data_IF_248772249349
#
_entry.id   IF_248772249349
#
_cell.length_a   1.000
_cell.length_b   1.000
_cell.length_c   1.000
_cell.angle_alpha   90.00
_cell.angle_beta   90.00
_cell.angle_gamma   90.00
#
_symmetry.space_group_name_H-M   'P 1'
#
loop_
_entity.id
_entity.type
_entity.pdbx_description
1 polymer ?
#
# COMPACT_ATOMS: atom_id res chain seq x y z
N UNK A 1 25.13 -76.33 8.66
CA UNK A 1 26.25 -75.74 7.72
C UNK A 1 25.40 -75.06 6.33
N UNK A 2 25.56 -73.99 5.52
CA UNK A 2 25.26 -73.22 4.53
C UNK A 2 23.83 -72.99 3.86
N UNK A 3 22.76 -72.32 4.09
CA UNK A 3 23.64 -71.04 2.96
C UNK A 3 21.96 -70.41 2.41
N UNK A 4 21.58 -68.70 2.30
CA UNK A 4 21.18 -68.10 1.91
C UNK A 4 19.84 -68.72 0.67
N UNK A 5 18.59 -68.28 0.48
CA UNK A 5 18.28 -66.52 0.15
C UNK A 5 17.20 -65.80 0.26
N UNK A 6 16.36 -65.02 0.49
CA UNK A 6 16.34 -63.66 -0.24
C UNK A 6 15.41 -63.49 -1.03
N UNK A 7 13.98 -63.31 -1.10
CA UNK A 7 13.45 -62.59 -2.19
C UNK A 7 12.41 -61.92 -1.35
N UNK A 8 12.46 -60.52 -0.77
CA UNK A 8 11.46 -59.73 -0.12
C UNK A 8 11.04 -58.41 -1.71
N UNK A 9 9.23 -58.97 -1.85
CA UNK A 9 8.79 -58.31 -3.10
C UNK A 9 8.21 -56.85 -2.61
N UNK A 10 8.94 -56.10 -2.73
CA UNK A 10 8.44 -54.66 -1.67
C UNK A 10 8.02 -53.79 -3.12
N UNK A 11 6.14 -53.98 -2.99
CA UNK A 11 5.61 -52.89 -3.49
C UNK A 11 6.35 -51.44 -2.88
N UNK A 12 6.56 -50.89 -4.09
CA UNK A 12 7.16 -49.38 -4.33
C UNK A 12 6.07 -48.61 -4.15
N UNK A 13 5.26 -48.01 -2.93
CA UNK A 13 4.17 -47.54 -2.82
C UNK A 13 4.88 -45.78 -3.59
N UNK A 14 4.37 -45.04 -4.88
CA UNK A 14 4.54 -44.22 -5.25
C UNK A 14 3.88 -42.85 -4.59
N UNK A 15 4.87 -42.42 -3.91
CA UNK A 15 4.52 -41.42 -3.54
C UNK A 15 4.46 -40.38 -4.36
N UNK A 16 3.75 -39.56 -4.97
CA UNK A 16 3.67 -38.67 -5.81
C UNK A 16 3.79 -37.42 -4.40
N UNK A 17 5.37 -36.94 -4.74
CA UNK A 17 5.62 -35.59 -4.19
C UNK A 17 4.53 -34.55 -4.56
N UNK A 18 4.08 -34.54 -3.86
CA UNK A 18 3.13 -32.55 -4.30
C UNK A 18 4.27 -31.48 -3.73
N UNK A 19 4.93 -31.17 -4.86
CA UNK A 19 5.82 -30.29 -4.81
C UNK A 19 5.00 -28.66 -3.81
N UNK A 20 5.93 -28.30 -3.20
CA UNK A 20 5.39 -27.12 -2.20
C UNK A 20 5.27 -25.93 -3.05
N UNK A 21 4.26 -25.50 -3.13
CA UNK A 21 4.04 -24.14 -3.64
C UNK A 21 5.67 -23.28 -3.79
N UNK A 22 6.55 -22.80 -2.82
CA UNK A 22 7.79 -22.61 -2.91
C UNK A 22 8.78 -22.87 -3.80
N UNK A 23 8.33 -24.20 -4.34
CA UNK A 23 9.50 -24.96 -5.43
C UNK A 23 9.46 -24.31 -6.92
N UNK A 24 7.83 -24.11 -7.17
CA UNK A 24 7.38 -23.16 -7.94
C UNK A 24 7.86 -21.55 -8.60
N UNK A 25 8.34 -20.99 -7.40
CA UNK A 25 8.73 -19.42 -7.47
C UNK A 25 9.77 -19.39 -7.59
N UNK A 26 10.58 -20.15 -6.60
CA UNK A 26 12.52 -20.53 -7.02
C UNK A 26 12.71 -20.60 -8.32
N UNK A 27 11.73 -21.80 -8.85
CA UNK A 27 12.16 -21.70 -10.51
C UNK A 27 11.62 -20.75 -11.24
N UNK A 28 10.61 -20.00 -11.01
CA UNK A 28 10.40 -18.48 -11.86
C UNK A 28 11.51 -17.76 -11.19
N UNK A 29 12.03 -17.76 -10.35
CA UNK A 29 13.60 -16.56 -9.79
C UNK A 29 14.41 -16.52 -10.40
N UNK A 30 14.85 -17.88 -10.87
CA UNK A 30 15.69 -18.44 -11.21
C UNK A 30 16.02 -18.33 -12.80
N UNK A 31 14.68 -18.48 -13.54
CA UNK A 31 14.55 -18.35 -15.12
C UNK A 31 15.15 -17.16 -15.03
N UNK A 32 14.02 -15.92 -14.46
CA UNK A 32 14.24 -14.29 -14.43
C UNK A 32 15.77 -14.43 -14.34
N UNK A 33 16.80 -14.48 -13.56
CA UNK A 33 17.54 -14.06 -12.35
C UNK A 33 18.94 -14.57 -13.94
N UNK A 34 18.17 -15.71 -14.61
CA UNK A 34 19.11 -16.22 -15.74
C UNK A 34 19.12 -15.43 -16.62
N UNK A 35 17.80 -14.96 -17.04
CA UNK A 35 17.30 -13.85 -18.03
C UNK A 35 17.96 -12.78 -18.33
N UNK A 36 18.09 -12.06 -17.02
CA UNK A 36 18.44 -11.19 -16.50
C UNK A 36 20.04 -10.74 -16.92
N UNK A 37 20.83 -11.83 -16.37
CA UNK A 37 21.97 -12.16 -16.79
C UNK A 37 22.96 -12.05 -18.22
N UNK A 38 22.09 -12.89 -19.04
CA UNK A 38 22.03 -13.15 -20.40
C UNK A 38 21.81 -12.01 -20.92
N UNK A 39 20.28 -11.07 -21.11
CA UNK A 39 20.21 -9.81 -22.05
C UNK A 39 20.82 -8.92 -20.62
N UNK A 40 21.96 -8.31 -19.92
CA UNK A 40 22.20 -7.52 -18.56
C UNK A 40 22.85 -6.32 -19.28
N UNK A 41 24.26 -7.23 -20.85
CA UNK A 41 24.60 -6.54 -21.70
C UNK A 41 24.26 -5.92 -22.31
N UNK A 42 22.71 -5.51 -23.02
CA UNK A 42 22.04 -5.07 -24.23
C UNK A 42 20.80 -4.34 -23.54
N UNK A 43 21.06 -4.15 -22.33
CA UNK A 43 20.74 -3.13 -20.84
C UNK A 43 20.86 -1.71 -20.82
N UNK A 44 20.10 -0.67 -21.19
CA UNK A 44 20.77 0.97 -21.41
C UNK A 44 20.72 0.96 -19.44
N UNK A 45 21.64 2.64 -19.56
CA UNK A 45 21.86 2.68 -18.15
C UNK A 45 20.44 2.98 -17.65
N UNK A 46 19.38 3.50 -18.20
CA UNK A 46 17.99 3.39 -17.38
C UNK A 46 16.92 2.15 -17.27
N UNK A 47 17.05 1.23 -17.97
CA UNK A 47 16.60 0.01 -18.05
C UNK A 47 17.08 -0.93 -17.17
N UNK A 48 18.72 -0.48 -16.29
CA UNK A 48 19.48 -1.07 -15.60
C UNK A 48 18.99 -0.20 -14.35
N UNK A 49 18.66 0.79 -13.90
CA UNK A 49 18.56 1.71 -13.17
C UNK A 49 16.77 1.12 -12.66
N UNK A 50 15.87 0.79 -13.71
CA UNK A 50 14.59 0.33 -13.31
C UNK A 50 14.77 -1.12 -12.56
N UNK A 51 15.47 -1.66 -13.36
CA UNK A 51 15.68 -3.22 -13.12
C UNK A 51 16.26 -3.07 -11.45
N UNK A 52 17.38 -2.70 -10.84
CA UNK A 52 17.48 -2.14 -9.42
C UNK A 52 16.53 -1.67 -8.54
N UNK A 53 16.00 -0.51 -9.06
CA UNK A 53 14.31 -0.29 -8.23
C UNK A 53 13.41 -1.28 -8.22
N UNK A 54 13.67 -2.08 -8.85
CA UNK A 54 11.98 -3.10 -8.90
C UNK A 54 12.89 -4.18 -7.74
N UNK A 55 14.11 -4.40 -8.11
CA UNK A 55 14.88 -5.77 -7.61
C UNK A 55 15.04 -5.16 -6.12
N UNK A 56 14.59 -3.94 -5.47
CA UNK A 56 15.87 -3.57 -4.40
C UNK A 56 14.06 -3.46 -3.61
N UNK A 57 13.00 -3.12 -4.20
CA UNK A 57 11.87 -3.20 -3.97
C UNK A 57 10.92 -4.78 -3.66
N UNK A 58 11.60 -5.59 -3.74
CA UNK A 58 11.56 -7.17 -4.07
C UNK A 58 12.13 -7.60 -3.32
N UNK A 59 13.24 -7.60 -2.78
CA UNK A 59 14.14 -7.72 -1.41
C UNK A 59 13.76 -7.24 -0.41
N UNK A 60 13.00 -6.03 -0.07
CA UNK A 60 12.86 -5.46 0.96
C UNK A 60 11.56 -6.19 1.38
N UNK A 61 10.49 -6.60 0.16
CA UNK A 61 9.24 -8.00 0.12
C UNK A 61 9.80 -9.20 0.70
N UNK A 62 10.69 -9.88 0.50
CA UNK A 62 11.27 -11.07 0.73
C UNK A 62 12.13 -11.03 2.16
N UNK A 63 12.88 -9.66 2.62
CA UNK A 63 13.08 -10.11 3.67
C UNK A 63 12.26 -9.73 5.20
N UNK A 64 11.63 -10.13 4.99
CA UNK A 64 9.74 -9.79 5.64
C UNK A 64 10.10 -8.16 6.46
N UNK A 65 10.18 -7.28 5.88
CA UNK A 65 10.71 -5.97 6.33
C UNK A 65 8.74 -5.04 6.02
N UNK A 66 7.84 -6.20 6.40
CA UNK A 66 7.14 -5.66 6.49
C UNK A 66 6.16 -6.25 8.00
N UNK A 67 7.06 -5.81 8.64
CA UNK A 67 6.98 -5.39 10.38
C UNK A 67 5.99 -4.26 10.48
N UNK A 68 4.78 -3.92 10.45
CA UNK A 68 4.22 -3.58 11.50
C UNK A 68 3.31 -1.56 11.01
N UNK A 69 2.87 -0.93 11.95
CA UNK A 69 2.10 0.29 11.27
C UNK A 69 3.37 1.45 11.80
N UNK A 70 3.89 1.73 10.17
CA UNK A 70 4.66 2.95 10.46
C UNK A 70 6.28 2.47 10.46
N UNK A 71 6.68 1.78 10.17
CA UNK A 71 8.03 1.50 9.23
C UNK A 71 8.40 2.09 8.04
N UNK A 72 9.42 3.48 8.02
CA UNK A 72 10.18 3.94 7.55
C UNK A 72 10.63 3.42 6.21
N UNK A 73 9.98 2.95 5.27
CA UNK A 73 10.22 2.89 4.02
C UNK A 73 10.45 4.41 3.40
N UNK A 74 12.04 4.80 3.51
CA UNK A 74 12.41 5.97 2.80
C UNK A 74 11.33 6.83 2.15
N UNK A 75 10.63 7.60 2.89
CA UNK A 75 9.43 8.30 2.03
C UNK A 75 9.91 9.19 0.75
N UNK A 76 9.77 8.50 -0.11
CA UNK A 76 9.90 9.19 -1.85
C UNK A 76 9.50 10.57 -1.62
N UNK A 77 8.30 10.90 -0.98
CA UNK A 77 7.60 12.01 -0.37
C UNK A 77 8.41 12.75 0.17
N UNK A 78 8.40 14.21 0.02
CA UNK A 78 8.85 15.57 0.81
C UNK A 78 7.67 16.60 0.75
N UNK A 79 7.63 17.42 1.84
CA UNK A 79 6.89 18.59 1.67
C UNK A 79 7.82 19.56 1.63
N UNK A 80 6.91 19.99 0.27
CA UNK A 80 7.39 21.48 -0.33
C UNK A 80 6.26 22.69 -0.37
N UNK A 81 7.10 23.71 -0.34
CA UNK A 81 5.89 25.21 -0.95
C UNK A 81 5.74 24.57 -1.94
N UNK A 82 4.18 24.59 -2.46
CA UNK A 82 2.86 24.41 -3.07
C UNK A 82 3.19 25.45 -4.92
N UNK A 83 3.79 26.37 -4.33
CA UNK A 83 3.96 27.97 -4.80
C UNK A 83 5.30 28.18 -5.16
N UNK A 84 6.18 27.31 -4.51
CA UNK A 84 8.13 27.74 -4.62
C UNK A 84 8.38 28.60 -3.98
N UNK A 85 7.54 29.39 -2.95
CA UNK A 85 8.13 30.45 -2.14
C UNK A 85 8.44 30.38 -0.86
N UNK A 86 8.86 28.92 -0.41
CA UNK A 86 8.80 29.26 0.73
C UNK A 86 7.87 28.68 1.78
N UNK A 87 6.51 28.86 1.82
CA UNK A 87 5.41 29.59 2.18
C UNK A 87 4.51 28.72 2.02
N UNK A 88 3.16 28.52 2.65
CA UNK A 88 2.34 28.14 2.62
C UNK A 88 1.42 28.17 1.45
N UNK A 89 0.40 27.44 0.90
CA UNK A 89 0.07 26.16 1.15
C UNK A 89 1.46 25.45 0.73
N UNK A 90 1.51 23.80 1.22
CA UNK A 90 2.34 22.90 1.24
C UNK A 90 1.71 21.82 0.51
N UNK A 91 2.69 21.09 -0.10
CA UNK A 91 2.37 19.97 -0.73
C UNK A 91 3.07 18.68 -1.11
N UNK A 92 2.54 17.38 -1.06
CA UNK A 92 3.54 16.23 -1.20
C UNK A 92 4.22 16.30 -2.16
N UNK A 93 5.40 15.94 -2.55
CA UNK A 93 6.26 16.20 -3.69
C UNK A 93 7.10 14.55 -3.58
N UNK A 94 7.50 14.21 -4.91
CA UNK A 94 8.75 13.39 -5.07
C UNK A 94 9.60 13.91 -5.48
N UNK A 95 11.13 13.80 -5.01
CA UNK A 95 12.51 14.62 -5.39
C UNK A 95 13.14 13.53 -5.88
N UNK A 96 13.10 13.79 -7.59
CA UNK A 96 14.60 12.77 -8.22
C UNK A 96 15.38 14.13 -8.47
N UNK A 97 16.77 13.82 -7.39
CA UNK A 97 17.65 14.93 -7.49
C UNK A 97 17.22 16.68 -7.58
N UNK A 98 17.22 17.24 -8.91
CA UNK A 98 16.40 18.56 -9.08
C UNK A 98 14.97 18.29 -9.42
N UNK A 99 14.45 17.44 -10.16
CA UNK A 99 13.18 17.77 -10.22
C UNK A 99 12.21 17.25 -9.10
N UNK A 100 11.26 18.04 -9.49
CA UNK A 100 10.39 17.49 -7.89
C UNK A 100 8.69 17.59 -8.58
N UNK A 101 8.30 16.28 -8.47
CA UNK A 101 6.86 16.34 -9.21
C UNK A 101 5.86 16.52 -7.93
N UNK A 102 4.95 17.57 -7.53
CA UNK A 102 3.99 17.92 -6.87
C UNK A 102 2.70 16.87 -7.30
N UNK A 103 2.16 16.30 -5.97
CA UNK A 103 1.38 15.65 -5.75
C UNK A 103 -0.07 16.58 -5.62
N UNK A 104 -1.22 16.80 -6.16
CA UNK A 104 -2.85 17.31 -6.29
C UNK A 104 -2.78 17.22 -4.38
N UNK A 105 -2.36 17.12 -3.52
CA UNK A 105 -2.32 16.89 -2.14
C UNK A 105 -2.20 18.06 -0.94
N UNK A 106 -2.80 19.11 -0.42
CA UNK A 106 -2.37 20.20 0.07
C UNK A 106 -2.44 20.41 1.36
N UNK A 107 -1.47 20.96 2.26
CA UNK A 107 -2.11 21.02 3.52
C UNK A 107 -1.44 22.57 4.15
N UNK A 108 -2.06 23.46 5.30
CA UNK A 108 -1.78 24.74 5.16
C UNK A 108 -0.58 25.14 5.53
N UNK A 109 0.17 23.77 6.49
CA UNK A 109 1.23 24.05 7.57
C UNK A 109 2.25 22.89 6.82
N UNK A 110 3.55 23.07 6.87
CA UNK A 110 4.97 22.56 6.71
C UNK A 110 4.33 20.81 7.60
N UNK A 111 4.44 21.23 9.58
CA UNK A 111 4.59 20.39 10.32
C UNK A 111 3.08 19.27 9.86
N UNK A 112 2.11 20.47 9.53
CA UNK A 112 0.65 18.98 9.24
C UNK A 112 1.29 18.45 7.42
N UNK A 113 1.65 18.68 6.89
CA UNK A 113 1.86 18.14 5.31
C UNK A 113 2.96 16.81 6.49
N UNK A 114 3.94 17.05 6.86
CA UNK A 114 5.54 15.92 7.45
C UNK A 114 4.25 15.24 8.40
N UNK A 115 3.42 15.61 9.44
CA UNK A 115 2.30 14.37 10.22
C UNK A 115 1.78 13.70 9.31
N UNK A 116 1.11 14.42 8.09
CA UNK A 116 0.57 13.26 6.94
C UNK A 116 1.12 12.36 6.07
N UNK A 117 2.10 12.88 6.24
CA UNK A 117 3.36 11.97 5.47
C UNK A 117 4.09 11.20 6.18
N UNK A 118 4.07 11.24 7.58
CA UNK A 118 4.73 9.89 8.50
C UNK A 118 3.50 9.45 8.80
N UNK A 119 2.26 9.25 8.70
CA UNK A 119 1.03 8.45 8.72
C UNK A 119 1.01 7.92 7.32
N UNK A 120 1.34 7.90 6.13
CA UNK A 120 1.04 7.48 5.01
C UNK A 120 1.03 5.61 4.99
N UNK A 121 0.09 5.17 5.34
CA UNK A 121 -0.30 3.43 5.46
C UNK A 121 0.11 3.11 4.11
N UNK A 122 0.46 2.29 3.79
CA UNK A 122 1.34 1.46 2.74
C UNK A 122 0.28 0.13 2.82
N UNK A 123 -0.10 -0.61 1.53
CA UNK A 123 -0.93 -1.75 1.66
C UNK A 123 -0.22 -2.59 -0.41
N UNK A 124 0.52 -3.22 0.29
CA UNK A 124 1.77 -3.35 -0.82
C UNK A 124 2.39 -2.18 -1.76
N UNK A 125 2.14 -1.31 -3.09
CA UNK A 125 3.18 -1.00 -3.05
C UNK A 125 1.92 0.55 -2.99
N UNK A 126 1.59 0.51 -2.78
CA UNK A 126 0.42 1.73 -2.23
C UNK A 126 0.18 2.42 -1.04
N UNK A 127 0.18 3.78 -1.02
CA UNK A 127 -0.08 4.38 -0.20
C UNK A 127 -1.25 4.99 0.33
N UNK A 128 -1.81 4.97 1.39
CA UNK A 128 -3.09 5.65 1.73
C UNK A 128 -2.79 6.67 2.77
N UNK A 129 -3.30 7.93 2.41
CA UNK A 129 -3.03 9.17 2.85
C UNK A 129 -4.55 10.05 3.30
N UNK A 130 -4.52 10.93 4.37
CA UNK A 130 -5.27 11.60 4.92
C UNK A 130 -5.16 13.09 3.95
N UNK A 131 -6.25 13.34 2.99
CA UNK A 131 -5.75 15.10 2.92
C UNK A 131 -6.90 16.24 3.49
N UNK A 132 -7.40 17.27 3.21
CA UNK A 132 -7.78 18.23 3.14
C UNK A 132 -9.45 18.07 1.97
N UNK A 133 -10.29 18.10 1.73
CA UNK A 133 -11.64 17.63 1.01
C UNK A 133 -11.25 18.51 -0.24
N UNK A 134 -11.21 19.78 0.10
CA UNK A 134 -11.36 20.85 -1.11
C UNK A 134 -9.66 21.29 -1.37
N UNK A 135 -8.54 20.56 -0.77
CA UNK A 135 -7.16 20.68 -1.52
C UNK A 135 -6.80 22.28 -0.84
N UNK A 136 -7.21 22.52 0.22
CA UNK A 136 -6.88 23.87 1.11
C UNK A 136 -5.97 23.95 2.20
N UNK A 137 -6.14 22.43 2.89
CA UNK A 137 -5.45 22.00 4.13
C UNK A 137 -6.43 21.93 5.19
N UNK A 138 -7.58 22.07 4.74
CA UNK A 138 -8.71 22.22 6.01
C UNK A 138 -9.79 20.77 6.28
N UNK A 139 -10.29 20.91 7.11
CA UNK A 139 -11.28 20.24 7.35
C UNK A 139 -12.47 20.01 6.46
N UNK A 140 -13.53 19.17 6.03
CA UNK A 140 -13.29 18.15 6.16
C UNK A 140 -11.67 16.86 5.70
N UNK A 141 -11.58 16.02 5.96
CA UNK A 141 -10.87 15.18 5.57
C UNK A 141 -11.40 13.97 4.66
N UNK A 142 -10.70 13.75 3.26
CA UNK A 142 -11.04 12.27 2.55
C UNK A 142 -9.38 11.56 2.98
N UNK A 143 -9.49 10.71 2.11
CA UNK A 143 -8.28 9.81 1.69
C UNK A 143 -8.11 9.94 0.45
N UNK A 144 -6.41 9.75 -0.26
CA UNK A 144 -6.16 9.39 -1.38
C UNK A 144 -4.98 8.36 -1.12
N UNK A 145 -5.23 7.75 -2.12
CA UNK A 145 -4.12 6.64 -2.91
C UNK A 145 -3.23 7.00 -3.56
N UNK A 146 -1.48 6.94 -2.63
CA UNK A 146 -0.59 7.27 -3.62
C UNK A 146 -0.38 5.87 -4.14
N UNK A 147 -0.06 6.39 -5.60
CA UNK A 147 1.24 5.31 -6.18
C UNK A 147 2.07 5.80 -7.36
N UNK A 148 3.24 5.98 -6.60
CA UNK A 148 4.91 7.20 -7.10
C UNK A 148 4.04 8.60 -7.15
N UNK A 149 4.80 8.72 -8.26
CA UNK A 149 3.86 10.35 -8.50
C UNK A 149 2.56 10.64 -8.87
N UNK A 150 1.91 9.88 -8.62
CA UNK A 150 0.30 9.89 -8.62
C UNK A 150 -0.65 9.69 -7.43
N UNK A 151 -1.63 10.76 -7.33
CA UNK A 151 -2.78 10.92 -5.92
C UNK A 151 -4.08 10.77 -6.58
N UNK A 152 -4.51 9.60 -6.31
CA UNK A 152 -6.34 9.53 -6.96
C UNK A 152 -6.78 9.53 -4.83
N UNK A 153 -7.96 10.66 -5.36
CA UNK A 153 -8.57 10.84 -4.54
C UNK A 153 -9.73 9.81 -4.20
N UNK A 154 -10.27 9.70 -3.12
CA UNK A 154 -11.08 9.12 -2.69
C UNK A 154 -12.21 10.07 -2.12
N UNK A 155 -13.18 10.03 -3.02
CA UNK A 155 -14.22 11.29 -2.77
C UNK A 155 -15.47 11.37 -1.47
N UNK A 156 -15.44 9.98 -0.81
CA UNK A 156 -15.71 10.10 0.29
C UNK A 156 -15.26 10.37 1.22
N UNK A 157 -15.74 11.74 2.22
CA UNK A 157 -15.28 12.47 3.19
C UNK A 157 -15.12 10.82 4.61
N UNK A 158 -13.96 10.96 5.13
CA UNK A 158 -13.75 10.17 6.33
C UNK A 158 -14.28 11.11 7.40
N UNK A 159 -13.33 11.88 8.05
CA UNK A 159 -14.23 12.68 9.33
C UNK A 159 -13.26 13.85 9.58
N UNK A 160 -12.96 13.90 10.84
CA UNK A 160 -12.12 15.50 10.86
C UNK A 160 -10.28 14.11 10.85
N UNK A 161 -9.32 15.35 11.00
CA UNK A 161 -7.73 14.69 10.46
C UNK A 161 -7.34 13.67 11.59
N UNK A 162 -7.85 14.27 12.66
CA UNK A 162 -7.43 13.63 14.13
C UNK A 162 -7.96 11.41 13.92
N UNK A 163 -8.87 11.81 13.56
CA UNK A 163 -9.91 10.25 13.61
C UNK A 163 -9.51 9.64 12.01
N UNK A 164 -9.48 10.22 11.00
CA UNK A 164 -8.52 9.61 8.94
C UNK A 164 -7.52 9.46 9.86
N UNK A 165 -6.31 9.56 10.74
CA UNK A 165 -5.20 9.52 11.16
C UNK A 165 -5.37 7.45 11.80
N UNK A 166 -6.07 7.82 12.88
CA UNK A 166 -6.54 6.65 13.49
C UNK A 166 -6.59 5.73 12.80
N UNK A 167 -8.01 6.07 11.97
CA UNK A 167 -8.29 5.18 11.12
C UNK A 167 -6.91 4.54 10.09
N UNK A 168 -6.49 5.25 9.33
CA UNK A 168 -4.99 4.29 8.73
C UNK A 168 -3.83 3.64 9.68
N UNK A 169 -3.83 4.34 10.99
CA UNK A 169 -3.09 3.40 11.82
C UNK A 169 -3.93 1.82 11.98
N UNK A 170 -5.32 1.90 12.00
CA UNK A 170 -5.87 0.63 12.26
C UNK A 170 -6.13 0.06 11.82
N UNK A 171 -5.86 0.10 9.97
CA UNK A 171 -6.44 -0.48 9.08
C UNK A 171 -5.87 -1.67 9.16
N UNK A 172 -7.01 -2.50 8.89
CA UNK A 172 -6.56 -4.01 8.40
C UNK A 172 -7.27 -4.77 7.42
N UNK A 173 -6.50 -4.74 5.97
CA UNK A 173 -6.51 -4.83 4.54
C UNK A 173 -7.07 -6.39 4.84
N UNK A 174 -8.09 -6.90 4.27
CA UNK A 174 -8.54 -8.27 3.66
C UNK A 174 -6.97 -9.40 2.76
N UNK A 175 -7.64 -10.54 2.45
CA UNK A 175 -6.20 -11.44 1.40
C UNK A 175 -6.66 -10.69 0.28
N UNK A 176 -7.63 -10.15 -0.43
CA UNK A 176 -7.47 -8.96 -1.50
C UNK A 176 -7.39 -8.06 -1.54
N UNK A 177 -6.39 -7.03 -0.57
CA UNK A 177 -6.38 -5.44 -0.24
C UNK A 177 -7.27 -4.94 -0.06
N UNK A 178 -8.89 -5.87 0.22
CA UNK A 178 -9.96 -4.59 0.67
C UNK A 178 -9.82 -3.86 1.80
N UNK A 179 -10.18 -3.14 1.92
CA UNK A 179 -9.93 -2.40 3.18
C UNK A 179 -11.85 -1.62 3.19
N UNK A 180 -11.93 -2.39 4.58
CA UNK A 180 -13.74 -1.38 5.20
C UNK A 180 -13.08 -0.60 6.18
N UNK A 181 -13.69 0.65 6.22
CA UNK A 181 -13.80 1.79 6.66
C UNK A 181 -15.16 2.10 7.21
N UNK A 182 -15.34 2.93 8.34
CA UNK A 182 -16.33 4.15 8.21
C UNK A 182 -16.50 5.25 7.65
N UNK A 183 -17.36 6.02 6.65
CA UNK A 183 -16.69 7.37 6.18
C UNK A 183 -18.63 7.93 6.58
N UNK A 184 -18.52 9.22 6.47
CA UNK A 184 -19.43 10.50 6.10
C UNK A 184 -20.13 9.93 4.86
N UNK A 185 -21.28 9.74 4.75
CA UNK A 185 -22.50 9.69 3.77
C UNK A 185 -22.10 11.27 2.75
N UNK A 186 -22.40 12.37 3.82
CA UNK A 186 -22.47 13.65 3.65
C UNK A 186 -21.16 14.19 3.22
N UNK A 187 -21.02 15.51 2.54
CA UNK A 187 -19.82 15.98 1.99
C UNK A 187 -19.19 16.59 3.26
N UNK A 188 -19.88 16.72 4.58
CA UNK A 188 -19.26 17.27 5.49
C UNK A 188 -18.01 16.58 6.97
N UNK A 189 -18.34 15.62 6.55
CA UNK A 189 -17.23 14.95 7.69
C UNK A 189 -18.18 14.45 8.69
N UNK A 190 -20.02 14.77 8.93
CA UNK A 190 -20.79 13.97 9.91
C UNK A 190 -21.71 13.32 9.63
N UNK A 191 -22.56 13.14 10.47
CA UNK A 191 -23.02 11.86 10.23
C UNK A 191 -24.81 12.40 9.54
N UNK A 192 -25.04 11.61 8.94
CA UNK A 192 -24.96 10.00 8.55
C UNK A 192 -23.86 8.90 8.34
N UNK A 193 -23.36 8.15 8.83
CA UNK A 193 -22.06 7.39 8.78
C UNK A 193 -22.45 6.05 7.64
N UNK A 194 -21.40 5.54 6.93
CA UNK A 194 -21.46 4.63 5.58
C UNK A 194 -20.55 3.55 5.82
N UNK A 195 -20.62 2.52 5.61
CA UNK A 195 -19.47 1.41 5.35
C UNK A 195 -19.32 1.95 3.92
N UNK A 196 -17.80 1.44 3.91
CA UNK A 196 -16.78 1.70 2.54
C UNK A 196 -16.00 0.95 2.94
N UNK A 197 -16.23 -0.08 1.24
CA UNK A 197 -15.23 -1.02 0.98
C UNK A 197 -14.14 -0.14 -0.24
N UNK A 198 -13.06 -0.08 -0.03
CA UNK A 198 -11.84 0.21 -1.31
C UNK A 198 -11.13 -1.13 -1.43
N UNK A 199 -11.00 -1.29 -2.84
CA UNK A 199 -9.96 -2.49 -3.17
C UNK A 199 -8.47 -1.77 -3.18
N UNK A 200 -7.71 -1.70 -3.24
CA UNK A 200 -6.46 -0.98 -3.38
C UNK A 200 -5.86 -1.42 -4.48
N UNK A 201 -6.32 -2.71 -5.16
CA UNK A 201 -5.31 -3.48 -6.23
C UNK A 201 -6.14 -2.75 -7.55
N UNK A 202 -7.41 -2.34 -7.42
CA UNK A 202 -7.87 -1.46 -8.78
C UNK A 202 -8.83 -0.37 -8.48
N UNK A 203 -8.46 0.20 -7.35
CA UNK A 203 -9.04 1.35 -6.74
C UNK A 203 -10.62 1.78 -6.56
N UNK A 204 -11.60 0.49 -6.49
CA UNK A 204 -12.51 0.93 -6.57
C UNK A 204 -13.28 0.99 -5.41
N UNK A 205 -14.33 1.94 -5.37
CA UNK A 205 -15.01 1.72 -3.91
C UNK A 205 -16.27 1.42 -4.52
N UNK A 206 -16.94 1.11 -3.12
CA UNK A 206 -18.29 0.60 -3.06
C UNK A 206 -18.39 1.42 -1.38
N UNK A 207 -19.84 1.24 -1.47
CA UNK A 207 -20.16 2.20 -0.49
C UNK A 207 -21.48 1.47 0.37
N UNK A 208 -21.61 1.11 1.66
CA UNK A 208 -22.76 0.36 1.89
C UNK A 208 -23.95 1.04 1.84
N UNK A 209 -25.69 0.25 2.39
CA UNK A 209 -26.73 0.91 2.15
C UNK A 209 -27.06 1.36 3.52
N UNK A 210 -26.71 0.67 4.47
CA UNK A 210 -26.38 1.15 6.07
C UNK A 210 -26.50 2.19 6.35
N UNK A 211 -26.91 2.92 7.09
CA UNK A 211 -26.40 4.11 7.44
C UNK A 211 -26.12 4.44 9.19
N UNK A 212 -25.51 5.04 9.78
CA UNK A 212 -25.40 5.10 10.87
C UNK A 212 -25.44 6.23 11.61
N UNK A 213 -26.38 6.65 12.92
CA UNK A 213 -25.73 8.27 13.55
C UNK A 213 -24.64 8.32 14.01
N UNK A 214 -23.64 7.64 14.52
CA UNK A 214 -22.32 7.89 14.76
C UNK A 214 -21.24 6.69 14.02
N UNK A 215 -20.44 7.08 13.98
CA UNK A 215 -18.89 6.38 13.81
C UNK A 215 -18.82 4.82 14.07
N UNK A 216 -18.95 4.88 15.53
CA UNK A 216 -18.89 3.91 16.61
C UNK A 216 -19.86 2.79 16.41
N UNK A 217 -21.29 3.09 16.01
CA UNK A 217 -21.86 1.88 15.62
C UNK A 217 -21.89 1.20 13.70
N UNK A 218 -21.44 2.28 13.05
CA UNK A 218 -20.43 1.92 11.69
C UNK A 218 -19.19 0.96 12.19
N UNK A 219 -18.63 1.37 12.86
CA UNK A 219 -17.35 0.33 13.17
C UNK A 219 -17.65 -0.81 13.64
N UNK A 220 -18.89 -0.70 14.79
CA UNK A 220 -19.12 -2.26 15.65
C UNK A 220 -19.92 -3.26 13.88
N UNK A 221 -20.72 -2.21 13.06
CA UNK A 221 -21.13 -3.43 12.12
C UNK A 221 -20.43 -3.67 11.49
N UNK A 222 -19.34 -3.02 10.94
CA UNK A 222 -18.32 -3.60 10.27
C UNK A 222 -16.82 -4.66 10.90
N UNK A 223 -17.54 -4.61 12.24
CA UNK A 223 -16.66 -5.46 13.01
C UNK A 223 -14.96 -5.17 13.42
N UNK A 224 -14.93 -4.04 13.95
CA UNK A 224 -13.68 -2.83 14.73
C UNK A 224 -14.53 -2.76 15.57
#
# INVERSE_FOLDING_TARGET
MKSLSVLVMGCLLSVAAVAAPGDRIAEKADRIAMELRYRGHELSQSQREQINKSLDSIRRVLDGDLEGPGGGGDSRYTCVSRDNDGRAPYTLAIREGINVTRLQITYDTLPGCEQAMNSIRYIGYKGLICTSRDNDGREPTLLAILNGGQAARISKTVMNKADCMETLRTLRPDRNNNIVMCVSRDADGRNPYVALNLNMNNGSVQTGTETFNNVADCKKFIGQ
#
